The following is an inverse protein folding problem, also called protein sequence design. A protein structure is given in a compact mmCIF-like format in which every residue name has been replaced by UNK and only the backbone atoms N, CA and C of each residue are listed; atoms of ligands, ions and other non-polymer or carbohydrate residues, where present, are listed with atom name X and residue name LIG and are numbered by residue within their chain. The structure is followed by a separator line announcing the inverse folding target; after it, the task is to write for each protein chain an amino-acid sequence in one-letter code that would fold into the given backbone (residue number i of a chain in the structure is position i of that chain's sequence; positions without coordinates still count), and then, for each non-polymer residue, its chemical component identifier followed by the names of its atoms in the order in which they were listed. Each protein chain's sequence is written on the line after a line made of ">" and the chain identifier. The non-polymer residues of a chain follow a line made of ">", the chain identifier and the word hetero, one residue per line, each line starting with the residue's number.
data_IF_982184378412
#
_entry.id   IF_982184378412
#
_cell.length_a   1.000
_cell.length_b   1.000
_cell.length_c   1.000
_cell.angle_alpha   90.00
_cell.angle_beta   90.00
_cell.angle_gamma   90.00
#
_symmetry.space_group_name_H-M   'P 1'
#
loop_
_entity.id
_entity.type
_entity.pdbx_description
1 polymer ?
#
# COMPACT_ATOMS: atom_id res chain seq x y z
N UNK A 1 7.14 -26.60 -13.62
CA UNK A 1 6.67 -25.82 -12.23
C UNK A 1 6.50 -25.00 -12.54
N UNK A 2 5.37 -24.38 -12.05
CA UNK A 2 4.40 -22.85 -11.70
C UNK A 2 5.49 -22.29 -10.95
N UNK A 3 6.00 -21.32 -11.48
CA UNK A 3 6.85 -19.92 -10.67
C UNK A 3 5.69 -19.75 -10.06
N UNK A 4 5.58 -19.22 -8.96
CA UNK A 4 5.09 -19.06 -7.45
C UNK A 4 4.94 -17.20 -7.96
N UNK A 5 3.85 -16.91 -8.85
CA UNK A 5 3.65 -15.56 -8.96
C UNK A 5 3.69 -14.20 -7.73
N UNK A 6 3.29 -14.94 -6.67
CA UNK A 6 3.74 -14.31 -5.44
C UNK A 6 4.63 -13.99 -4.88
N UNK A 7 5.73 -14.96 -5.19
CA UNK A 7 7.10 -14.51 -4.38
C UNK A 7 7.76 -13.38 -5.00
N UNK A 8 8.10 -13.04 -3.67
CA UNK A 8 9.04 -11.59 -3.48
C UNK A 8 8.38 -10.48 -3.70
N UNK A 9 6.76 -10.79 -3.51
CA UNK A 9 6.20 -9.54 -3.89
C UNK A 9 6.14 -8.70 -2.33
N UNK A 10 5.94 -9.58 -1.10
CA UNK A 10 5.90 -9.20 0.20
C UNK A 10 7.23 -8.38 0.55
N UNK A 11 8.31 -8.73 0.62
CA UNK A 11 9.70 -8.04 0.58
C UNK A 11 9.77 -7.29 -0.71
N UNK A 12 9.91 -7.10 -1.61
CA UNK A 12 9.49 -5.72 -2.56
C UNK A 12 8.72 -5.03 -1.97
N UNK A 13 7.52 -4.97 -1.58
CA UNK A 13 6.20 -3.69 -1.40
C UNK A 13 7.00 -3.38 0.27
N UNK A 14 7.33 -4.42 1.39
CA UNK A 14 8.20 -3.99 2.67
C UNK A 14 9.74 -3.11 2.34
N UNK A 15 10.43 -3.49 1.50
CA UNK A 15 11.50 -2.77 1.05
C UNK A 15 11.18 -1.25 0.18
N UNK A 16 10.34 -1.66 -0.45
CA UNK A 16 9.92 -0.05 -1.57
C UNK A 16 9.32 1.24 -0.59
N UNK A 17 8.24 0.13 0.25
CA UNK A 17 7.63 1.16 1.39
C UNK A 17 8.70 1.81 2.77
N UNK A 18 9.55 0.83 3.07
CA UNK A 18 10.64 1.60 3.72
C UNK A 18 11.97 2.03 3.18
N UNK A 19 11.92 2.15 1.62
CA UNK A 19 13.19 2.54 0.99
C UNK A 19 14.51 1.72 1.95
N UNK A 20 14.48 0.67 2.69
CA UNK A 20 15.66 -0.07 3.09
C UNK A 20 15.28 -1.79 3.29
N UNK A 21 15.95 -2.08 3.23
CA UNK A 21 16.46 -3.92 3.13
C UNK A 21 16.80 -3.99 4.66
N UNK A 22 17.03 -3.66 5.97
CA UNK A 22 17.12 -3.70 6.99
C UNK A 22 15.43 -3.63 7.34
N UNK A 23 15.24 -1.94 7.15
CA UNK A 23 14.12 -1.92 7.64
C UNK A 23 12.98 -3.53 7.53
N UNK A 24 12.75 -3.60 6.14
CA UNK A 24 12.45 -4.41 5.53
C UNK A 24 12.02 -5.77 6.01
N UNK A 25 13.12 -5.99 6.78
CA UNK A 25 13.78 -7.29 6.93
C UNK A 25 13.01 -7.43 8.67
N UNK A 26 13.13 -6.68 9.57
CA UNK A 26 12.86 -6.13 10.63
C UNK A 26 11.19 -6.51 10.82
N UNK A 27 10.63 -5.78 9.76
CA UNK A 27 9.14 -5.54 9.72
C UNK A 27 8.42 -7.30 9.41
N UNK A 28 9.11 -8.12 8.56
CA UNK A 28 9.04 -9.46 8.06
C UNK A 28 9.97 -10.56 8.74
N UNK A 29 10.58 -10.28 9.69
CA UNK A 29 11.51 -11.06 10.71
C UNK A 29 12.55 -12.20 9.86
N UNK A 30 12.93 -11.49 8.80
CA UNK A 30 13.71 -11.77 7.78
C UNK A 30 14.92 -10.90 7.86
N UNK A 31 16.25 -11.55 7.48
CA UNK A 31 17.46 -10.55 7.47
C UNK A 31 17.67 -10.03 6.04
N UNK A 32 18.19 -8.56 6.16
CA UNK A 32 18.24 -8.18 5.23
C UNK A 32 18.70 -8.47 3.59
N UNK A 33 19.85 -9.42 4.05
CA UNK A 33 19.99 -10.18 2.52
C UNK A 33 19.44 -11.20 2.22
N UNK A 34 18.25 -11.47 2.96
CA UNK A 34 17.22 -12.77 2.29
C UNK A 34 16.02 -12.18 1.70
N UNK A 35 16.12 -10.76 2.46
CA UNK A 35 15.03 -9.43 1.38
C UNK A 35 15.74 -9.31 0.31
N UNK A 36 16.94 -8.76 0.20
CA UNK A 36 17.56 -8.29 -0.85
C UNK A 36 17.72 -9.65 -2.20
N UNK A 37 17.88 -10.90 -1.62
CA UNK A 37 17.76 -12.11 -2.53
C UNK A 37 16.48 -12.33 -3.17
N UNK A 38 15.24 -12.29 -2.36
CA UNK A 38 14.00 -12.19 -2.72
C UNK A 38 13.71 -11.58 -3.56
N UNK A 39 13.83 -9.79 -3.23
CA UNK A 39 14.02 -8.91 -4.41
C UNK A 39 14.50 -8.92 -5.75
N UNK A 40 15.56 -9.80 -5.59
CA UNK A 40 16.46 -9.96 -6.98
C UNK A 40 16.00 -11.33 -8.10
N UNK A 41 15.19 -12.09 -7.02
CA UNK A 41 14.71 -13.05 -7.85
C UNK A 41 13.20 -12.73 -8.41
N UNK A 42 12.46 -11.71 -7.67
CA UNK A 42 11.49 -11.17 -8.29
C UNK A 42 11.57 -10.39 -9.64
N UNK A 43 12.89 -9.53 -9.54
CA UNK A 43 13.32 -8.50 -10.47
C UNK A 43 13.60 -9.62 -11.73
N UNK A 44 14.54 -10.38 -11.56
CA UNK A 44 15.01 -11.67 -12.35
C UNK A 44 13.44 -12.59 -13.30
N UNK A 45 12.30 -12.67 -12.50
CA UNK A 45 11.45 -12.80 -13.18
C UNK A 45 10.53 -12.21 -14.22
N UNK A 46 10.59 -10.89 -14.11
CA UNK A 46 9.67 -10.08 -13.98
C UNK A 46 10.99 -9.02 -15.41
N UNK A 47 12.06 -9.82 -15.35
CA UNK A 47 13.21 -9.37 -16.55
C UNK A 47 13.43 -7.54 -16.81
N UNK A 48 13.10 -7.37 -15.14
CA UNK A 48 13.16 -5.41 -15.15
C UNK A 48 13.78 -5.43 -13.62
N UNK A 49 14.74 -3.79 -13.50
CA UNK A 49 14.60 -3.56 -12.41
C UNK A 49 13.75 -2.75 -11.61
N UNK A 50 13.50 -3.17 -10.84
CA UNK A 50 12.31 -2.60 -9.66
C UNK A 50 12.74 -1.27 -8.79
N UNK A 51 14.25 -1.79 -8.37
CA UNK A 51 15.07 -1.24 -7.11
C UNK A 51 16.72 -0.67 -7.55
N UNK A 52 16.54 0.43 -7.70
CA UNK A 52 18.44 0.77 -7.67
C UNK A 52 18.68 0.91 -6.35
N UNK A 53 19.81 -0.05 -5.96
CA UNK A 53 20.84 0.17 -5.28
C UNK A 53 22.12 0.72 -5.35
N UNK A 54 21.91 2.54 -4.39
CA UNK A 54 23.09 3.01 -4.70
C UNK A 54 24.08 2.57 -3.18
N UNK A 55 25.43 3.09 -2.71
CA UNK A 55 25.47 2.83 -1.87
C UNK A 55 25.10 3.83 -0.39
N UNK A 56 24.29 4.48 -0.53
CA UNK A 56 23.41 5.22 0.20
C UNK A 56 22.14 5.03 0.53
N UNK A 57 21.53 4.60 -0.41
CA UNK A 57 19.85 4.98 -0.86
C UNK A 57 19.73 3.50 -1.60
N UNK A 58 18.37 3.27 -1.58
CA UNK A 58 17.33 2.40 -1.93
C UNK A 58 16.46 3.19 -2.71
N UNK A 59 16.04 3.16 -3.98
CA UNK A 59 15.60 4.20 -4.98
C UNK A 59 14.08 3.52 -5.77
N UNK A 60 13.01 3.54 -5.89
CA UNK A 60 12.27 2.64 -6.73
C UNK A 60 12.65 3.07 -8.36
N UNK A 61 12.67 2.10 -9.21
CA UNK A 61 12.51 3.10 -10.84
C UNK A 61 11.15 3.37 -11.20
N UNK A 62 11.07 3.78 -12.42
CA UNK A 62 9.67 4.00 -12.69
C UNK A 62 8.80 2.75 -12.68
N UNK A 63 9.44 1.05 -13.49
CA UNK A 63 8.89 0.20 -13.69
C UNK A 63 8.52 -0.18 -12.01
N UNK A 64 9.37 0.06 -11.00
CA UNK A 64 9.26 -0.14 -9.43
C UNK A 64 7.91 0.89 -9.08
N UNK A 65 7.66 1.87 -9.25
CA UNK A 65 6.69 2.48 -8.90
C UNK A 65 5.46 2.20 -9.03
N UNK A 66 5.31 1.53 -10.57
CA UNK A 66 4.29 0.87 -11.19
C UNK A 66 4.12 -0.18 -11.10
N UNK A 67 4.83 -1.22 -10.10
CA UNK A 67 4.47 -2.93 -9.85
C UNK A 67 4.25 -2.30 -7.93
N UNK A 68 4.56 -1.72 -7.33
CA UNK A 68 4.34 -1.10 -6.20
C UNK A 68 2.83 -0.50 -6.05
N UNK A 69 2.44 0.17 -6.76
CA UNK A 69 0.94 0.67 -7.13
C UNK A 69 0.12 -0.51 -7.44
N UNK A 70 0.59 -1.35 -8.30
CA UNK A 70 -0.12 -2.64 -8.67
C UNK A 70 -0.35 -4.00 -7.27
N UNK A 71 1.00 -4.00 -6.40
CA UNK A 71 1.15 -4.63 -5.67
C UNK A 71 -0.10 -4.40 -4.42
N UNK A 72 0.20 -3.20 -4.49
CA UNK A 72 -0.71 -2.87 -2.83
C UNK A 72 -2.09 -3.06 -2.94
N UNK A 73 -2.84 -2.47 -4.40
CA UNK A 73 -3.82 -2.59 -4.77
C UNK A 73 -4.40 -4.41 -4.78
N UNK A 74 -3.76 -5.43 -5.22
CA UNK A 74 -3.99 -6.47 -4.99
C UNK A 74 -4.14 -6.91 -3.60
N UNK A 75 -3.14 -6.62 -2.95
CA UNK A 75 -2.74 -6.90 -1.16
C UNK A 75 -3.94 -6.23 -0.67
N UNK A 76 -4.98 -5.03 -0.91
CA UNK A 76 -5.84 -4.09 -0.58
C UNK A 76 -7.16 -5.03 -0.48
N UNK A 77 -7.20 -5.63 -1.49
CA UNK A 77 -8.21 -6.41 -2.59
C UNK A 77 -8.64 -7.64 -1.85
N UNK A 78 -7.32 -8.67 -1.52
CA UNK A 78 -7.50 -10.02 -1.00
C UNK A 78 -7.67 -9.34 0.79
N UNK A 79 -7.58 -8.56 1.52
CA UNK A 79 -7.77 -7.73 2.71
C UNK A 79 -9.11 -7.85 2.76
N UNK A 80 -9.88 -7.14 1.51
CA UNK A 80 -11.04 -7.07 1.97
C UNK A 80 -12.17 -8.07 1.50
N UNK A 81 -11.32 -8.92 0.59
CA UNK A 81 -11.98 -10.23 0.57
C UNK A 81 -12.34 -10.98 1.92
N UNK A 82 -10.73 -11.31 2.66
CA UNK A 82 -10.65 -11.80 3.68
C UNK A 82 -11.67 -11.21 4.40
N UNK A 83 -11.82 -10.04 5.02
CA UNK A 83 -12.70 -9.18 5.79
C UNK A 83 -14.09 -10.06 5.49
N UNK A 84 -14.36 -9.82 4.78
CA UNK A 84 -15.65 -10.52 3.97
C UNK A 84 -16.08 -11.86 4.08
N UNK A 85 -15.28 -12.63 4.25
CA UNK A 85 -15.38 -13.99 4.80
C UNK A 85 -15.08 -14.47 5.99
N UNK A 86 -14.42 -13.10 7.10
CA UNK A 86 -14.54 -13.72 8.47
C UNK A 86 -15.98 -13.11 9.06
N UNK A 87 -16.73 -12.52 8.34
CA UNK A 87 -17.86 -11.95 9.00
C UNK A 87 -19.01 -13.01 10.08
N UNK A 88 -18.17 -12.66 10.54
CA UNK A 88 -19.07 -12.76 12.13
C UNK A 88 -18.86 -11.51 12.52
N UNK A 89 -18.01 -10.34 12.26
CA UNK A 89 -17.52 -9.41 13.03
C UNK A 89 -17.72 -8.17 12.03
N UNK A 90 -19.00 -7.60 12.73
CA UNK A 90 -19.42 -5.68 12.03
C UNK A 90 -18.54 -4.69 12.07
N UNK A 91 -16.97 -4.96 12.55
CA UNK A 91 -16.08 -4.12 12.00
C UNK A 91 -15.25 -3.63 11.10
N UNK A 92 -15.34 -2.86 10.43
CA UNK A 92 -14.74 -2.20 9.61
C UNK A 92 -13.38 -2.80 9.55
N UNK A 93 -12.31 -3.15 8.50
CA UNK A 93 -11.24 -3.32 8.69
C UNK A 93 -10.66 -3.07 7.04
N UNK A 94 -8.94 -2.93 7.35
CA UNK A 94 -8.60 -2.66 6.07
C UNK A 94 -8.59 -1.21 5.77
N UNK A 95 -8.41 -0.54 4.57
CA UNK A 95 -7.41 0.54 4.14
C UNK A 95 -8.64 1.33 3.47
N UNK A 96 -9.35 2.47 4.05
CA UNK A 96 -9.61 3.60 2.72
C UNK A 96 -9.38 4.85 2.86
N UNK A 97 -9.10 4.89 1.40
CA UNK A 97 -8.29 6.27 0.34
C UNK A 97 -9.56 7.45 0.34
N UNK A 98 -9.85 8.30 1.09
CA UNK A 98 -10.61 9.77 1.07
C UNK A 98 -10.48 10.76 0.84
N UNK A 99 -10.94 11.37 -0.43
CA UNK A 99 -10.33 12.71 -1.52
C UNK A 99 -11.66 13.95 -1.38
N UNK A 100 -11.08 14.98 -0.18
CA UNK A 100 -11.96 15.58 0.06
C UNK A 100 -11.71 17.32 0.01
N UNK A 101 -12.62 17.96 -0.57
CA UNK A 101 -12.57 19.83 -0.22
C UNK A 101 -12.07 20.61 0.42
N UNK A 102 -10.92 20.68 0.53
CA UNK A 102 -10.17 21.47 1.86
C UNK A 102 -10.78 22.02 2.72
N UNK A 103 -11.80 23.02 2.34
CA UNK A 103 -12.57 23.65 3.48
C UNK A 103 -13.54 22.58 4.66
N UNK A 104 -14.14 21.79 3.41
CA UNK A 104 -15.27 21.84 4.00
C UNK A 104 -14.75 20.15 4.63
N UNK A 105 -14.31 19.86 3.67
CA UNK A 105 -13.90 18.43 4.36
C UNK A 105 -13.25 18.43 5.14
N UNK A 106 -12.25 18.99 5.58
CA UNK A 106 -11.28 19.37 7.22
C UNK A 106 -12.12 20.16 8.18
N UNK A 107 -13.33 20.72 8.35
CA UNK A 107 -14.05 21.43 9.11
C UNK A 107 -15.12 20.53 9.02
N UNK A 108 -15.92 19.45 8.02
CA UNK A 108 -17.31 19.16 8.30
C UNK A 108 -16.82 17.36 8.79
N UNK A 109 -15.97 16.82 7.86
CA UNK A 109 -16.05 15.04 7.60
C UNK A 109 -14.45 14.91 8.23
N UNK A 110 -14.00 15.52 8.43
CA UNK A 110 -12.40 15.31 8.86
C UNK A 110 -12.55 14.51 10.16
N UNK A 111 -13.90 15.47 11.30
CA UNK A 111 -13.56 15.23 12.71
C UNK A 111 -14.53 13.71 12.48
N UNK A 112 -15.56 13.25 11.92
CA UNK A 112 -15.83 12.12 11.85
C UNK A 112 -14.70 10.93 11.47
N UNK A 113 -13.93 10.97 10.46
CA UNK A 113 -13.02 10.09 10.35
C UNK A 113 -11.53 9.98 11.42
N UNK A 114 -11.58 11.13 11.78
CA UNK A 114 -10.82 10.65 13.31
C UNK A 114 -11.39 9.93 13.86
N UNK A 115 -12.98 10.60 14.66
CA UNK A 115 -13.36 9.25 15.31
C UNK A 115 -13.48 7.97 14.69
N UNK A 116 -14.06 7.65 13.45
CA UNK A 116 -14.02 6.09 13.37
C UNK A 116 -12.59 5.73 13.17
N UNK A 117 -11.57 6.57 12.99
CA UNK A 117 -10.20 6.03 13.23
C UNK A 117 -9.92 5.48 14.50
N UNK A 118 -9.96 6.79 16.06
CA UNK A 118 -10.14 5.63 17.11
C UNK A 118 -10.96 4.48 17.31
N UNK A 119 -12.37 4.39 17.12
CA UNK A 119 -12.83 3.21 17.23
C UNK A 119 -12.58 2.35 16.83
N UNK A 120 -12.27 2.19 15.24
CA UNK A 120 -11.96 0.79 14.53
C UNK A 120 -10.19 1.08 14.21
N UNK A 121 -9.53 0.33 15.14
CA UNK A 121 -8.34 0.57 15.11
C UNK A 121 -7.10 -0.54 14.10
N UNK A 122 -8.18 -1.46 13.35
CA UNK A 122 -8.51 -2.09 12.36
C UNK A 122 -8.06 -1.24 10.85
N UNK A 123 -8.97 -0.36 10.82
CA UNK A 123 -9.22 0.64 9.73
C UNK A 123 -7.95 1.67 9.26
N UNK A 124 -7.45 1.41 8.52
CA UNK A 124 -6.45 2.33 7.87
C UNK A 124 -6.73 3.42 6.95
N UNK A 125 -7.25 5.13 7.81
CA UNK A 125 -7.06 6.12 6.84
C UNK A 125 -6.85 6.78 6.54
N UNK A 126 -6.54 7.25 5.18
CA UNK A 126 -6.03 7.85 4.35
C UNK A 126 -7.09 8.97 3.37
N UNK A 127 -6.61 10.00 4.30
CA UNK A 127 -7.03 11.28 3.70
C UNK A 127 -6.21 12.61 3.26
N UNK A 128 -6.58 12.73 1.99
CA UNK A 128 -6.19 13.61 0.84
C UNK A 128 -6.82 14.92 0.75
N UNK A 129 -6.39 16.01 0.50
CA UNK A 129 -7.12 17.70 0.38
C UNK A 129 -6.73 17.47 -1.12
N UNK A 130 -8.22 17.86 -2.04
CA UNK A 130 -7.84 18.22 -3.11
C UNK A 130 -8.84 18.74 -3.44
N UNK A 131 -8.55 20.75 -4.76
CA UNK A 131 -10.13 20.93 -5.25
C UNK A 131 -9.61 20.61 -6.78
N UNK A 132 -8.81 19.75 -6.97
CA UNK A 132 -8.83 19.45 -8.69
C UNK A 132 -9.79 18.38 -8.29
N UNK A 133 -10.16 18.09 -10.04
CA UNK A 133 -10.81 16.37 -10.35
C UNK A 133 -9.79 15.21 -9.97
N UNK A 134 -9.88 14.54 -9.32
CA UNK A 134 -8.92 13.06 -8.97
C UNK A 134 -9.67 11.92 -10.10
N UNK A 135 -8.27 11.77 -10.89
CA UNK A 135 -9.17 10.13 -11.05
C UNK A 135 -9.17 9.01 -10.28
N UNK A 136 -10.32 8.44 -9.61
CA UNK A 136 -10.72 7.57 -8.85
C UNK A 136 -9.48 6.18 -9.05
N UNK A 137 -9.62 5.62 -9.65
CA UNK A 137 -9.10 4.73 -10.84
C UNK A 137 -7.64 4.78 -10.48
N UNK A 138 -6.85 5.95 -10.90
CA UNK A 138 -5.57 5.98 -11.43
C UNK A 138 -5.07 6.31 -9.56
N UNK A 139 -5.50 7.11 -9.27
CA UNK A 139 -4.87 7.60 -7.86
C UNK A 139 -5.39 6.70 -6.95
N UNK A 140 -6.16 5.39 -6.62
CA UNK A 140 -6.26 4.24 -6.17
C UNK A 140 -7.16 5.63 -5.05
N UNK A 141 -8.29 6.20 -5.33
CA UNK A 141 -9.27 6.70 -4.54
C UNK A 141 -10.21 5.93 -4.07
N UNK A 142 -11.02 5.27 -3.22
CA UNK A 142 -11.71 4.79 -2.40
C UNK A 142 -13.16 5.21 -2.27
N UNK A 143 -12.82 6.52 -2.16
CA UNK A 143 -14.39 7.57 -1.53
C UNK A 143 -13.74 9.22 -1.78
N UNK A 144 -14.55 9.59 -2.77
CA UNK A 144 -14.55 11.30 -3.26
C UNK A 144 -15.59 11.93 -2.85
N UNK A 145 -15.66 13.18 -2.56
CA UNK A 145 -16.65 14.34 -1.79
C UNK A 145 -16.37 15.29 -2.48
N UNK A 146 -16.99 15.64 -3.53
CA UNK A 146 -17.01 16.86 -4.13
C UNK A 146 -18.37 18.26 -3.21
N UNK A 147 -18.17 19.41 -3.61
CA UNK A 147 -18.94 19.72 -3.23
C UNK A 147 -19.18 20.52 -4.55
#
# INVERSE_FOLDING_TARGET
>A
MTENTFDGIREFVAAAQSLSFTAAGLELGLTSSAVGKSVTRLEARLGVKLLHRTTRRLILTQEGEAYLASCLRVIDELAETQGLLTTGQQEPIGRLRVDLPATFGRRHILPTLIDMSVRYQKLDLSVSFSERLVDIVNDGIDLVVRI
#
